data_IF_449178388823
#
_entry.id   IF_449178388823
#
_cell.length_a   1.000
_cell.length_b   1.000
_cell.length_c   1.000
_cell.angle_alpha   90.00
_cell.angle_beta   90.00
_cell.angle_gamma   90.00
#
_symmetry.space_group_name_H-M   'P 1'
#
loop_
_entity.id
_entity.type
_entity.pdbx_description
1 polymer ?
#
# COMPACT_ATOMS: atom_id res chain seq x y z
N UNK A 1 10.56 12.27 -1.52
CA UNK A 1 10.33 10.49 -1.55
C UNK A 1 9.06 10.11 -0.65
N UNK A 2 9.17 10.77 1.15
CA UNK A 2 8.37 10.45 1.78
C UNK A 2 6.67 10.58 1.06
N UNK A 3 6.58 11.88 0.66
CA UNK A 3 4.86 12.18 -0.04
C UNK A 3 4.72 11.20 -1.28
N UNK A 4 5.52 10.46 -1.90
CA UNK A 4 5.29 9.30 -2.71
C UNK A 4 5.20 7.76 -2.11
N UNK A 5 5.12 7.71 -0.40
CA UNK A 5 5.27 6.49 0.07
C UNK A 5 6.56 6.07 0.50
N UNK A 6 7.69 6.76 -0.17
CA UNK A 6 8.79 5.87 0.15
C UNK A 6 9.30 6.62 1.32
N UNK A 7 9.82 5.47 2.17
CA UNK A 7 10.28 5.81 3.82
C UNK A 7 12.05 5.66 3.52
N UNK A 8 12.75 6.83 2.96
CA UNK A 8 13.73 6.79 2.29
C UNK A 8 14.87 7.09 3.28
N UNK A 9 16.00 6.61 4.04
CA UNK A 9 17.02 6.91 4.93
C UNK A 9 17.95 8.30 4.51
N UNK A 10 18.20 9.04 5.46
CA UNK A 10 18.77 10.26 5.08
C UNK A 10 20.23 9.80 4.48
N UNK A 11 20.94 8.33 4.95
CA UNK A 11 22.04 7.91 3.74
C UNK A 11 21.56 7.51 2.11
N UNK A 12 20.21 6.67 1.89
CA UNK A 12 20.47 6.30 0.92
C UNK A 12 19.66 7.83 0.27
N UNK A 13 19.11 8.53 0.42
CA UNK A 13 19.08 10.35 -0.14
C UNK A 13 20.77 10.60 -0.57
N UNK A 14 21.40 10.86 0.14
CA UNK A 14 23.10 11.24 -0.30
C UNK A 14 23.57 10.38 -0.86
N UNK A 15 23.26 9.20 -1.06
CA UNK A 15 23.99 7.83 -2.38
C UNK A 15 23.46 8.45 -3.63
N UNK A 16 22.08 8.70 -3.45
CA UNK A 16 21.36 9.28 -4.59
C UNK A 16 21.57 10.42 -5.07
N UNK A 17 22.17 11.22 -4.18
CA UNK A 17 22.49 13.07 -4.65
C UNK A 17 23.84 12.42 -5.22
N UNK A 18 25.14 11.62 -4.18
CA UNK A 18 26.29 11.84 -5.07
C UNK A 18 26.47 11.05 -6.40
N UNK A 19 24.94 10.08 -6.68
CA UNK A 19 25.22 9.26 -8.03
C UNK A 19 24.49 10.34 -9.10
N UNK A 20 23.76 10.97 -9.07
CA UNK A 20 22.96 11.87 -9.77
C UNK A 20 23.70 13.56 -9.69
N UNK A 21 24.11 13.65 -9.09
CA UNK A 21 24.41 15.43 -8.75
C UNK A 21 25.74 15.80 -9.47
N UNK A 22 26.46 15.43 -10.68
CA UNK A 22 27.44 15.07 -11.55
C UNK A 22 28.00 16.43 -11.43
N UNK A 23 27.73 17.71 -11.13
CA UNK A 23 28.17 18.73 -10.96
C UNK A 23 28.66 19.31 -9.83
N UNK A 24 28.09 18.96 -9.07
CA UNK A 24 28.13 19.14 -7.41
C UNK A 24 27.57 20.46 -6.87
N UNK A 25 26.39 20.54 -7.51
CA UNK A 25 25.50 21.61 -7.36
C UNK A 25 24.76 21.52 -6.09
N UNK A 26 24.70 20.20 -5.71
CA UNK A 26 23.40 20.24 -4.76
C UNK A 26 21.95 19.91 -4.77
N UNK A 27 21.88 20.01 -6.54
CA UNK A 27 20.49 19.96 -6.81
C UNK A 27 20.37 18.42 -8.50
N UNK A 28 19.38 17.92 -7.99
CA UNK A 28 19.33 17.20 -9.45
C UNK A 28 18.08 17.33 -10.16
N UNK A 29 18.45 17.45 -11.10
CA UNK A 29 17.42 17.93 -12.59
C UNK A 29 16.59 16.71 -12.57
N UNK A 30 14.94 17.04 -12.95
CA UNK A 30 13.70 16.54 -12.94
C UNK A 30 13.82 15.16 -13.78
N UNK A 31 14.77 14.62 -14.83
CA UNK A 31 14.57 13.33 -15.38
C UNK A 31 15.04 12.24 -14.66
N UNK A 32 16.33 12.96 -14.08
CA UNK A 32 16.75 11.99 -12.91
C UNK A 32 16.19 11.92 -11.84
N UNK A 33 15.47 12.64 -11.12
CA UNK A 33 14.44 12.42 -10.57
C UNK A 33 13.52 11.07 -10.80
N UNK A 34 13.20 11.61 -12.20
CA UNK A 34 11.69 10.92 -12.82
C UNK A 34 12.48 9.11 -12.69
N UNK A 35 13.44 8.78 -13.35
CA UNK A 35 14.32 7.55 -13.34
C UNK A 35 14.75 7.03 -11.77
N UNK A 36 14.97 7.68 -11.26
CA UNK A 36 15.56 7.26 -9.78
C UNK A 36 13.73 6.76 -9.14
N UNK A 37 12.82 7.74 -9.63
CA UNK A 37 11.23 6.88 -9.08
C UNK A 37 11.29 6.00 -9.43
N UNK A 38 10.93 5.94 -10.96
CA UNK A 38 10.50 4.95 -11.78
C UNK A 38 11.05 3.47 -11.11
N UNK A 39 12.68 3.60 -11.32
CA UNK A 39 13.26 2.73 -10.62
C UNK A 39 12.70 2.17 -8.83
N UNK A 40 12.48 2.96 -8.25
CA UNK A 40 12.45 2.54 -6.90
C UNK A 40 11.13 2.22 -6.66
N UNK A 41 9.55 2.71 -7.88
CA UNK A 41 8.96 1.63 -7.68
C UNK A 41 8.63 0.91 -8.02
N UNK A 42 9.58 0.17 -9.36
CA UNK A 42 9.88 -1.21 -9.81
C UNK A 42 10.19 -2.14 -8.70
N UNK A 43 10.87 -1.69 -7.99
CA UNK A 43 11.50 -2.21 -6.93
C UNK A 43 10.59 -2.96 -5.67
N UNK A 44 9.37 -2.24 -5.53
CA UNK A 44 8.43 -2.72 -4.87
C UNK A 44 8.21 -4.00 -4.57
N UNK A 45 8.13 -4.68 -3.83
CA UNK A 45 7.30 -5.96 -3.82
C UNK A 45 6.05 -5.63 -3.72
N UNK A 46 5.30 -6.16 -4.97
CA UNK A 46 3.57 -6.03 -4.79
C UNK A 46 3.27 -6.72 -3.24
N UNK A 47 3.56 -7.69 -3.04
CA UNK A 47 3.24 -8.46 -1.67
C UNK A 47 3.69 -7.41 -0.78
N UNK A 48 4.58 -6.62 -0.39
CA UNK A 48 4.76 -5.66 0.36
C UNK A 48 4.07 -4.30 0.90
N UNK A 49 3.57 -4.31 -0.57
CA UNK A 49 2.52 -3.10 -0.61
C UNK A 49 1.33 -3.61 -0.20
N UNK A 50 1.15 -4.70 -0.67
CA UNK A 50 -0.72 -5.33 -0.07
C UNK A 50 -0.45 -5.48 1.45
N UNK A 51 0.62 -6.12 2.06
CA UNK A 51 0.91 -6.23 3.88
C UNK A 51 0.31 -4.60 4.12
N UNK A 52 1.03 -3.87 3.81
CA UNK A 52 0.79 -2.36 3.98
C UNK A 52 -0.38 -2.04 4.31
N UNK A 53 -1.01 -2.33 2.95
CA UNK A 53 -2.76 -1.78 2.50
C UNK A 53 -3.48 -2.12 3.72
N UNK A 54 -3.33 -3.97 3.91
CA UNK A 54 -3.28 -4.66 5.06
C UNK A 54 -3.64 -4.04 6.20
N UNK A 55 -2.52 -3.40 6.84
CA UNK A 55 -2.12 -2.79 7.92
C UNK A 55 -2.89 -1.79 8.31
N UNK A 56 -3.14 -1.02 7.09
CA UNK A 56 -4.14 0.39 7.05
C UNK A 56 -5.44 -0.32 7.87
N UNK A 57 -6.21 -0.83 6.72
CA UNK A 57 -7.41 -1.66 7.17
C UNK A 57 -7.41 -2.49 8.79
N UNK A 58 -6.31 -2.76 9.28
CA UNK A 58 -6.32 -3.78 10.47
C UNK A 58 -5.80 -2.67 11.51
N UNK A 59 -6.64 -1.42 11.84
CA UNK A 59 -6.32 -0.68 12.76
C UNK A 59 -5.75 -1.44 14.28
N UNK A 60 -6.60 -2.18 14.51
CA UNK A 60 -6.62 -3.09 16.21
C UNK A 60 -5.37 -4.73 16.02
N UNK A 61 -4.70 -4.32 14.93
CA UNK A 61 -3.48 -5.21 14.96
C UNK A 61 -4.38 -7.00 14.81
N UNK A 62 -5.58 -7.00 14.66
CA UNK A 62 -5.85 -8.42 15.01
C UNK A 62 -5.70 -9.60 14.00
N UNK A 63 -4.54 -9.20 13.16
CA UNK A 63 -4.06 -10.07 11.79
C UNK A 63 -5.22 -10.42 11.29
N UNK A 64 -7.04 -9.64 11.45
CA UNK A 64 -7.63 -9.73 10.21
C UNK A 64 -8.56 -8.24 10.26
N UNK A 65 -8.86 -8.16 9.09
CA UNK A 65 -10.06 -6.93 8.70
C UNK A 65 -11.55 -7.72 8.98
N UNK A 66 -12.14 -7.04 9.95
CA UNK A 66 -13.34 -7.15 10.77
C UNK A 66 -14.37 -6.52 9.99
N UNK A 67 -16.03 -6.32 9.87
CA UNK A 67 -16.68 -5.45 9.22
C UNK A 67 -16.20 -4.35 9.70
N UNK A 68 -15.84 -4.17 11.07
CA UNK A 68 -15.46 -2.69 11.94
C UNK A 68 -14.69 -1.91 11.16
N UNK A 69 -13.90 -2.93 11.03
CA UNK A 69 -12.11 -2.15 10.07
C UNK A 69 -12.66 -1.66 8.75
N UNK A 70 -13.17 -2.44 8.26
CA UNK A 70 -13.97 -2.03 6.65
C UNK A 70 -14.67 -0.64 6.99
N UNK A 71 -16.05 -0.84 7.41
CA UNK A 71 -16.76 0.04 7.63
C UNK A 71 -16.30 1.80 8.34
N UNK A 72 -15.18 1.52 9.07
CA UNK A 72 -14.12 2.54 9.42
C UNK A 72 -13.63 2.84 8.14
N UNK A 73 -12.83 2.20 7.32
CA UNK A 73 -12.04 2.54 6.14
C UNK A 73 -13.02 3.46 5.36
N UNK A 74 -14.43 2.78 5.17
CA UNK A 74 -15.34 3.06 3.75
C UNK A 74 -15.67 4.70 4.16
N UNK A 75 -16.00 5.05 5.21
CA UNK A 75 -16.16 6.46 6.07
C UNK A 75 -15.00 7.50 6.03
N UNK A 76 -13.90 6.95 6.52
CA UNK A 76 -12.92 7.53 5.92
C UNK A 76 -12.71 8.12 4.48
N UNK A 77 -12.82 7.19 3.21
CA UNK A 77 -13.01 7.50 2.01
C UNK A 77 -14.09 8.15 1.83
N UNK A 78 -14.91 8.14 2.69
CA UNK A 78 -16.44 9.52 2.60
C UNK A 78 -17.27 8.72 0.98
N UNK A 79 -16.85 7.00 1.43
CA UNK A 79 -17.93 6.26 0.47
C UNK A 79 -19.24 5.58 1.79
N UNK A 80 -20.63 6.13 1.23
CA UNK A 80 -21.36 5.24 2.11
C UNK A 80 -22.11 3.76 1.96
N UNK A 81 -21.59 3.22 1.79
CA UNK A 81 -21.54 1.78 1.84
C UNK A 81 -22.65 1.40 3.44
N UNK A 82 -23.88 0.38 3.07
CA UNK A 82 -24.13 0.03 4.26
C UNK A 82 -23.70 -1.38 4.90
N UNK A 83 -24.01 -1.51 5.72
CA UNK A 83 -23.70 -2.61 6.77
C UNK A 83 -23.86 -3.84 5.52
N UNK A 84 -24.50 -4.09 4.78
CA UNK A 84 -25.14 -5.71 4.06
C UNK A 84 -23.96 -5.34 3.11
N UNK A 85 -24.19 -4.14 2.36
CA UNK A 85 -22.73 -4.29 1.15
C UNK A 85 -21.60 -4.56 1.88
N UNK A 86 -20.98 -3.84 3.26
CA UNK A 86 -19.57 -4.17 3.71
C UNK A 86 -19.91 -6.15 3.99
N UNK A 87 -20.82 -6.01 4.38
CA UNK A 87 -20.99 -7.63 4.54
C UNK A 87 -20.48 -8.69 3.51
N UNK A 88 -21.60 -7.97 2.42
CA UNK A 88 -21.22 -9.31 1.26
C UNK A 88 -19.90 -8.64 0.78
N UNK A 89 -19.07 -7.99 1.12
CA UNK A 89 -17.59 -8.04 0.33
C UNK A 89 -17.08 -8.84 1.77
N UNK A 90 -17.08 -9.02 2.72
CA UNK A 90 -16.51 -10.13 3.36
C UNK A 90 -16.91 -11.18 2.69
N UNK A 91 -17.85 -11.94 2.92
CA UNK A 91 -18.49 -12.71 2.12
C UNK A 91 -17.67 -13.49 0.92
N UNK A 92 -17.91 -12.77 0.31
CA UNK A 92 -17.08 -12.67 -1.53
C UNK A 92 -15.82 -13.35 -0.96
N UNK A 93 -15.28 -13.17 -0.20
CA UNK A 93 -13.57 -13.35 -0.14
C UNK A 93 -13.16 -14.04 1.23
N UNK A 94 -13.82 -14.31 2.35
CA UNK A 94 -13.86 -15.14 3.31
C UNK A 94 -13.97 -16.65 2.98
N UNK A 95 -12.65 -17.34 2.28
CA UNK A 95 -12.46 -18.73 2.09
C UNK A 95 -12.77 -19.21 3.46
N UNK A 96 -12.52 -19.45 4.75
CA UNK A 96 -12.48 -20.17 5.37
C UNK A 96 -13.34 -19.94 6.20
N UNK A 97 -14.57 -18.78 6.42
CA UNK A 97 -15.96 -18.69 6.97
C UNK A 97 -15.79 -18.44 8.37
N UNK A 98 -14.81 -18.01 8.49
CA UNK A 98 -14.59 -17.09 10.00
C UNK A 98 -15.42 -15.46 10.33
N UNK A 99 -16.14 -15.18 9.40
CA UNK A 99 -16.84 -13.88 9.10
C UNK A 99 -15.76 -12.32 9.10
N UNK A 100 -14.43 -12.68 8.74
CA UNK A 100 -13.43 -11.87 8.54
C UNK A 100 -12.48 -12.05 7.42
N UNK A 101 -11.72 -11.00 7.06
CA UNK A 101 -10.39 -11.48 6.17
C UNK A 101 -9.36 -11.35 6.57
N UNK A 102 -9.21 -12.40 6.42
CA UNK A 102 -7.48 -12.95 7.00
C UNK A 102 -6.47 -11.99 5.49
N UNK A 103 -4.90 -11.69 6.15
CA UNK A 103 -3.78 -11.02 5.38
C UNK A 103 -3.74 -12.08 4.10
N UNK A 104 -3.93 -13.73 3.91
CA UNK A 104 -3.70 -14.34 3.03
C UNK A 104 -4.87 -14.32 1.54
N UNK A 105 -6.36 -13.72 2.23
CA UNK A 105 -7.33 -14.09 1.47
C UNK A 105 -7.35 -11.98 0.89
N UNK A 106 -6.65 -11.40 1.70
CA UNK A 106 -6.54 -10.11 1.67
C UNK A 106 -5.63 -10.63 0.13
N UNK A 107 -4.69 -10.62 0.12
CA UNK A 107 -3.86 -10.80 -0.77
C UNK A 107 -3.77 -11.77 -2.08
N UNK A 108 -4.92 -12.57 -1.91
CA UNK A 108 -5.73 -13.20 -3.01
C UNK A 108 -6.57 -11.92 -3.57
N UNK A 109 -7.66 -11.40 -3.37
CA UNK A 109 -8.37 -9.97 -3.61
C UNK A 109 -7.41 -9.26 -3.86
N UNK A 110 -6.39 -8.42 -3.77
CA UNK A 110 -5.91 -7.87 -4.31
C UNK A 110 -4.67 -7.94 -5.74
N UNK A 111 -4.51 -9.88 -5.74
CA UNK A 111 -3.84 -10.43 -7.04
C UNK A 111 -4.73 -10.70 -8.27
N UNK A 112 -6.43 -10.49 -7.68
CA UNK A 112 -6.81 -11.17 -8.15
C UNK A 112 -7.90 -9.85 -9.04
N UNK A 113 -7.28 -8.68 -8.53
CA UNK A 113 -7.86 -7.26 -8.85
C UNK A 113 -7.14 -6.44 -9.45
N UNK A 114 -6.00 -6.75 -9.29
CA UNK A 114 -4.58 -6.11 -10.21
C UNK A 114 -4.47 -6.71 -11.51
N UNK A 115 -5.22 -7.12 -11.89
CA UNK A 115 -4.98 -7.67 -12.99
C UNK A 115 -4.15 -6.59 -14.30
N UNK A 116 -3.26 -7.48 -14.60
CA UNK A 116 -2.53 -6.85 -15.90
C UNK A 116 -2.83 -7.99 -16.73
#
# INVERSE_FOLDING_TARGET
MRALGFDVKKQEVLAIMHDYDRDGAGQIEYPDFLEIMTTKISDRDPVEEIVKAFKLFDEDSTGRISLRNLRRVARELGENLSDDELQAMIDEFDKDGDGEISENEFLAIMKQTSIY
#
